data_IF_702548560194
#
_entry.id   IF_702548560194
#
_cell.length_a   1.000
_cell.length_b   1.000
_cell.length_c   1.000
_cell.angle_alpha   90.00
_cell.angle_beta   90.00
_cell.angle_gamma   90.00
#
_symmetry.space_group_name_H-M   'P 1'
#
loop_
_entity.id
_entity.type
_entity.pdbx_description
1 polymer ?
#
# COMPACT_ATOMS: atom_id res chain seq x y z
N UNK A 1 -21.86 -7.68 -15.84
CA UNK A 1 -20.78 -7.89 -16.40
C UNK A 1 -19.23 -7.65 -16.18
N UNK A 2 -19.27 -6.54 -16.37
CA UNK A 2 -17.61 -6.35 -16.05
C UNK A 2 -17.02 -7.10 -14.59
N UNK A 3 -17.59 -6.81 -13.79
CA UNK A 3 -17.41 -7.02 -12.61
C UNK A 3 -17.12 -9.08 -12.54
N UNK A 4 -18.05 -9.87 -13.57
CA UNK A 4 -17.47 -11.02 -13.65
C UNK A 4 -16.32 -11.47 -14.27
N UNK A 5 -15.69 -10.56 -15.44
CA UNK A 5 -15.00 -10.70 -15.99
C UNK A 5 -13.92 -10.76 -14.89
N UNK A 6 -13.73 -9.83 -14.41
CA UNK A 6 -12.43 -9.27 -13.29
C UNK A 6 -12.38 -10.69 -12.72
N UNK A 7 -13.43 -11.68 -12.42
CA UNK A 7 -12.82 -12.39 -11.42
C UNK A 7 -12.06 -13.45 -11.94
N UNK A 8 -12.40 -13.79 -13.30
CA UNK A 8 -11.94 -15.09 -13.89
C UNK A 8 -10.10 -14.37 -14.98
N UNK A 9 -10.44 -12.81 -15.31
CA UNK A 9 -9.21 -12.60 -16.05
C UNK A 9 -8.59 -11.71 -15.98
N UNK A 10 -9.34 -10.73 -14.87
CA UNK A 10 -8.45 -9.59 -13.98
C UNK A 10 -6.72 -9.42 -14.06
N UNK A 11 -6.09 -9.08 -14.32
CA UNK A 11 -4.67 -8.96 -14.52
C UNK A 11 -4.10 -7.46 -14.17
N UNK A 12 -3.41 -7.24 -13.43
CA UNK A 12 -2.64 -5.71 -13.37
C UNK A 12 -2.06 -5.35 -14.66
N UNK A 13 -2.55 -4.08 -14.90
CA UNK A 13 -2.36 -3.12 -16.10
C UNK A 13 -1.76 -2.15 -15.61
N UNK A 14 -1.38 -0.88 -16.42
CA UNK A 14 -0.72 -0.03 -16.09
C UNK A 14 -2.01 1.36 -16.70
N UNK A 15 -2.63 1.82 -15.48
CA UNK A 15 -3.42 3.00 -15.46
C UNK A 15 -2.92 4.39 -16.02
N UNK A 16 -1.77 4.43 -15.51
CA UNK A 16 -1.21 5.91 -16.02
C UNK A 16 0.16 6.18 -15.91
N UNK A 17 0.93 6.78 -16.32
CA UNK A 17 2.22 7.06 -16.16
C UNK A 17 2.55 8.88 -15.45
N UNK A 18 3.15 8.56 -15.13
CA UNK A 18 3.64 10.58 -14.67
C UNK A 18 4.94 10.89 -14.80
N UNK A 19 5.20 12.62 -14.91
CA UNK A 19 6.62 12.59 -14.76
C UNK A 19 7.02 14.04 -14.13
N UNK A 20 7.35 13.67 -12.94
CA UNK A 20 7.03 14.94 -11.95
C UNK A 20 8.86 15.62 -12.25
N UNK A 21 9.72 16.29 -12.81
CA UNK A 21 10.94 16.74 -12.82
C UNK A 21 11.90 15.37 -13.62
N UNK A 22 12.53 15.04 -12.26
CA UNK A 22 13.51 13.56 -12.05
C UNK A 22 12.61 12.37 -11.63
N UNK A 23 11.45 12.33 -11.57
CA UNK A 23 10.84 11.48 -11.09
C UNK A 23 9.77 11.07 -12.10
N UNK A 24 9.61 9.42 -12.13
CA UNK A 24 9.02 9.13 -13.07
C UNK A 24 8.20 7.73 -12.05
N UNK A 25 7.08 8.10 -12.90
CA UNK A 25 5.64 7.22 -11.50
C UNK A 25 5.04 6.78 -12.31
N UNK A 26 4.11 5.46 -12.01
CA UNK A 26 3.48 4.37 -13.06
C UNK A 26 2.64 4.22 -11.91
N UNK A 27 0.99 4.36 -11.90
CA UNK A 27 0.30 3.76 -11.20
C UNK A 27 -0.55 2.38 -12.21
N UNK A 28 -0.31 1.41 -11.33
CA UNK A 28 -1.23 -0.03 -11.65
C UNK A 28 -2.25 -0.03 -11.00
N UNK A 29 -3.33 -0.36 -11.44
CA UNK A 29 -4.86 -0.91 -11.61
C UNK A 29 -4.89 -2.60 -11.66
N UNK A 30 -5.55 -2.89 -10.14
CA UNK A 30 -5.85 -3.90 -10.03
C UNK A 30 -7.48 -4.10 -10.43
N UNK A 31 -7.59 -5.01 -11.58
CA UNK A 31 -9.25 -5.02 -11.90
C UNK A 31 -9.74 -5.38 -10.59
N UNK A 32 -10.31 -4.81 -9.55
CA UNK A 32 -11.06 -5.76 -8.87
C UNK A 32 -11.99 -4.53 -8.03
N UNK A 33 -13.22 -5.03 -7.52
CA UNK A 33 -14.20 -4.26 -7.12
C UNK A 33 -14.22 -4.54 -5.23
N UNK A 34 -14.84 -3.31 -4.55
CA UNK A 34 -14.76 -3.60 -2.78
C UNK A 34 -15.58 -4.83 -2.97
N UNK A 35 -16.54 -5.52 -3.42
CA UNK A 35 -17.15 -6.82 -2.56
C UNK A 35 -15.66 -7.95 -3.08
N UNK A 36 -15.17 -7.72 -3.99
CA UNK A 36 -14.20 -9.06 -4.01
C UNK A 36 -12.88 -9.48 -3.22
N UNK A 37 -12.89 -8.08 -2.26
CA UNK A 37 -11.96 -7.82 -0.94
C UNK A 37 -12.17 -8.28 0.20
N UNK A 38 -13.68 -8.71 -0.14
CA UNK A 38 -14.25 -9.18 1.46
C UNK A 38 -14.37 -10.90 1.15
N UNK A 39 -14.16 -11.55 -0.25
CA UNK A 39 -14.12 -12.90 -0.59
C UNK A 39 -12.91 -13.23 -0.60
N UNK A 40 -12.36 -14.53 0.42
CA UNK A 40 -11.22 -14.88 1.21
C UNK A 40 -10.95 -15.86 -0.51
N UNK A 41 -11.57 -16.77 -1.06
CA UNK A 41 -10.81 -17.12 -2.36
C UNK A 41 -10.44 -15.50 -3.61
N UNK A 42 -10.97 -14.66 -3.74
CA UNK A 42 -10.48 -13.22 -3.91
C UNK A 42 -9.54 -12.83 -3.52
N UNK A 43 -9.19 -12.78 -2.03
CA UNK A 43 -7.70 -12.23 -1.33
C UNK A 43 -6.96 -13.17 -1.72
N UNK A 44 -7.21 -13.82 -2.16
CA UNK A 44 -6.01 -15.08 -2.63
C UNK A 44 -5.75 -14.51 -3.74
N UNK A 45 -6.25 -14.47 -4.86
CA UNK A 45 -6.34 -14.04 -6.53
C UNK A 45 -5.65 -12.10 -6.38
N UNK A 46 -6.34 -11.54 -5.68
CA UNK A 46 -5.72 -10.58 -4.95
C UNK A 46 -4.39 -9.94 -4.80
N UNK A 47 -4.01 -11.32 -3.94
CA UNK A 47 -2.59 -11.40 -2.97
C UNK A 47 -1.30 -11.71 -4.65
N UNK A 48 -1.77 -12.63 -5.18
CA UNK A 48 -1.21 -13.61 -6.32
C UNK A 48 -0.87 -12.28 -7.32
N UNK A 49 -1.94 -11.51 -7.54
CA UNK A 49 -1.37 -10.29 -8.74
C UNK A 49 -0.61 -9.15 -8.24
N UNK A 50 -0.93 -8.82 -6.56
CA UNK A 50 0.40 -7.39 -6.12
C UNK A 50 1.65 -8.30 -6.40
N UNK A 51 1.88 -9.53 -5.77
CA UNK A 51 2.90 -10.03 -5.61
C UNK A 51 3.90 -10.41 -7.16
N UNK A 52 2.90 -10.66 -7.86
CA UNK A 52 3.28 -10.66 -9.43
C UNK A 52 4.05 -9.11 -9.81
N UNK A 53 2.86 -8.39 -9.38
CA UNK A 53 3.17 -6.54 -9.69
C UNK A 53 4.35 -6.89 -9.49
N UNK A 54 4.68 -6.98 -7.64
CA UNK A 54 6.10 -6.34 -6.88
C UNK A 54 7.13 -7.21 -7.48
N UNK A 55 6.95 -8.23 -8.25
CA UNK A 55 8.59 -8.89 -8.93
C UNK A 55 8.72 -8.76 -10.16
N UNK A 56 7.79 -8.00 -11.07
CA UNK A 56 7.81 -7.71 -12.30
C UNK A 56 8.28 -6.14 -12.24
N UNK A 57 8.13 -5.77 -11.25
CA UNK A 57 8.56 -3.77 -10.63
C UNK A 57 10.16 -4.01 -10.28
N UNK A 58 10.13 -4.77 -9.17
CA UNK A 58 11.72 -5.70 -9.07
C UNK A 58 12.82 -6.02 -10.23
N UNK A 59 11.95 -6.98 -10.93
CA UNK A 59 13.21 -7.51 -12.22
C UNK A 59 13.08 -5.78 -13.24
N UNK A 60 12.20 -4.70 -13.11
CA UNK A 60 12.20 -3.47 -13.74
C UNK A 60 13.37 -2.00 -13.07
N UNK A 61 14.00 -3.20 -12.04
CA UNK A 61 14.93 -1.87 -11.40
C UNK A 61 14.43 -0.76 -11.13
N UNK A 62 13.30 -0.92 -10.68
CA UNK A 62 12.23 0.31 -9.59
C UNK A 62 12.78 0.33 -8.21
N UNK A 63 12.70 1.01 -7.79
CA UNK A 63 13.33 1.44 -6.28
C UNK A 63 12.52 1.28 -5.36
N UNK A 64 11.30 1.71 -5.07
CA UNK A 64 10.23 1.79 -4.68
C UNK A 64 8.56 2.14 -5.28
N UNK A 65 7.84 0.92 -4.34
CA UNK A 65 6.37 0.69 -5.00
C UNK A 65 5.78 0.75 -3.77
N UNK A 66 4.68 1.59 -4.12
CA UNK A 66 3.46 1.92 -3.04
C UNK A 66 2.14 1.38 -2.98
N UNK A 67 1.89 0.52 -1.95
CA UNK A 67 0.35 -0.32 -2.21
C UNK A 67 -0.87 0.52 -2.12
N UNK A 68 -1.72 0.74 -2.74
CA UNK A 68 -2.87 1.43 -2.80
C UNK A 68 -3.37 1.08 -1.46
N UNK A 69 -4.64 2.03 -1.38
CA UNK A 69 -4.69 2.45 -0.06
C UNK A 69 -5.91 0.57 0.45
N UNK A 70 -6.18 0.05 -0.54
CA UNK A 70 -7.07 -1.29 -0.40
C UNK A 70 -6.39 -2.45 -0.39
N UNK A 71 -5.15 -2.59 -1.31
CA UNK A 71 -4.17 -3.25 -1.42
C UNK A 71 -3.02 -3.51 -0.57
N UNK A 72 -3.48 -2.86 0.82
CA UNK A 72 -2.10 -2.98 1.91
C UNK A 72 -3.31 -3.40 3.31
N UNK A 73 -4.40 -3.86 3.16
CA UNK A 73 -4.58 -4.33 4.01
C UNK A 73 -4.22 -5.52 5.14
N UNK A 74 -4.03 -4.94 6.64
CA UNK A 74 -3.38 -6.05 7.58
C UNK A 74 -3.78 -7.56 7.12
N UNK A 75 -5.22 -7.42 7.41
CA UNK A 75 -6.22 -8.63 6.99
C UNK A 75 -5.99 -9.60 5.58
N UNK A 76 -4.91 -8.58 4.81
CA UNK A 76 -4.88 -8.79 3.09
C UNK A 76 -3.38 -9.31 3.49
N UNK A 77 -2.51 -8.78 3.32
CA UNK A 77 -0.85 -8.94 3.49
C UNK A 77 -0.22 -8.28 3.99
N UNK A 78 -0.61 -7.78 5.85
CA UNK A 78 -0.34 -7.66 6.70
C UNK A 78 1.10 -5.96 6.58
N UNK A 79 -0.28 -5.43 5.61
CA UNK A 79 0.52 -3.99 4.99
C UNK A 79 1.69 -3.88 4.09
N UNK A 80 1.78 -5.37 3.19
CA UNK A 80 2.81 -5.67 2.52
C UNK A 80 3.84 -6.53 3.28
N UNK A 81 4.12 -6.75 4.40
CA UNK A 81 4.92 -7.66 5.30
C UNK A 81 4.75 -8.97 4.76
N UNK A 82 3.82 -9.43 3.84
CA UNK A 82 3.80 -10.76 4.03
C UNK A 82 4.70 -10.87 2.22
N UNK A 83 5.05 -10.00 1.94
CA UNK A 83 5.72 -9.80 0.26
C UNK A 83 7.36 -9.94 0.99
N UNK A 84 7.54 -9.50 1.75
CA UNK A 84 8.78 -8.76 1.75
C UNK A 84 9.36 -10.01 2.57
N UNK A 85 8.88 -10.69 3.40
CA UNK A 85 8.66 -12.19 4.00
C UNK A 85 9.14 -13.17 3.13
N UNK A 86 8.29 -13.30 2.33
CA UNK A 86 8.47 -14.42 0.97
C UNK A 86 9.58 -14.39 0.26
N UNK A 87 10.07 -12.93 0.05
CA UNK A 87 10.63 -13.20 -1.08
C UNK A 87 12.51 -11.84 -0.57
N UNK A 88 12.76 -12.60 0.93
CA UNK A 88 14.02 -11.87 0.89
C UNK A 88 14.87 -10.64 0.34
N UNK A 89 15.03 -11.40 -1.12
CA UNK A 89 15.85 -11.08 -1.56
C UNK A 89 15.41 -9.68 -2.59
N UNK A 90 14.64 -8.92 -2.40
CA UNK A 90 13.76 -8.30 -2.83
C UNK A 90 14.39 -7.14 -3.00
N UNK A 91 15.00 -6.14 -4.24
CA UNK A 91 15.23 -4.80 -4.01
C UNK A 91 14.55 -3.50 -4.19
N UNK A 92 13.55 -3.93 -4.60
CA UNK A 92 12.21 -2.88 -4.59
C UNK A 92 12.05 -2.78 -3.18
N UNK A 93 11.75 -1.66 -2.83
CA UNK A 93 11.38 -0.93 -0.98
C UNK A 93 9.83 -1.05 -1.49
N UNK A 94 8.98 -2.18 -1.14
CA UNK A 94 7.45 -2.47 -0.78
C UNK A 94 6.77 -1.27 0.55
N UNK A 95 6.04 -0.51 0.31
CA UNK A 95 5.35 0.69 1.14
C UNK A 95 4.40 0.54 1.42
N UNK A 96 3.64 1.02 2.62
CA UNK A 96 2.38 1.45 2.76
C UNK A 96 1.90 2.82 2.78
N UNK A 97 3.02 3.91 3.16
CA UNK A 97 2.97 4.70 2.90
C UNK A 97 2.87 5.74 4.48
N UNK A 98 2.46 4.80 5.54
CA UNK A 98 2.06 4.94 7.01
C UNK A 98 3.21 6.02 7.33
N UNK A 99 3.99 6.06 7.35
CA UNK A 99 5.73 6.98 7.37
C UNK A 99 5.31 7.87 7.45
N UNK A 100 4.66 8.57 5.68
CA UNK A 100 4.58 9.78 5.58
C UNK A 100 3.34 10.47 6.09
N UNK A 101 2.39 9.52 6.10
CA UNK A 101 1.25 10.11 6.96
C UNK A 101 1.98 10.86 8.27
N UNK A 102 2.41 9.50 8.68
CA UNK A 102 2.84 10.49 10.42
C UNK A 102 3.61 11.61 10.15
N UNK A 103 4.50 11.85 9.14
CA UNK A 103 5.26 13.06 9.49
C UNK A 103 4.61 14.43 9.15
N UNK A 104 3.53 14.08 8.17
CA UNK A 104 2.44 15.20 7.47
C UNK A 104 2.12 16.01 8.60
N UNK A 105 1.19 14.67 9.36
CA UNK A 105 0.46 14.80 10.25
C UNK A 105 1.12 15.72 11.37
N UNK A 106 2.51 15.32 11.86
CA UNK A 106 3.17 16.10 12.88
C UNK A 106 3.25 17.20 12.24
N UNK A 107 4.34 17.22 11.13
CA UNK A 107 4.71 18.70 10.67
C UNK A 107 2.90 19.90 10.40
N UNK A 108 1.82 19.03 10.60
CA UNK A 108 0.65 20.13 10.82
C UNK A 108 0.40 20.76 12.27
N UNK A 109 0.91 20.04 12.90
CA UNK A 109 0.69 20.81 13.81
C UNK A 109 0.99 21.92 14.55
N UNK A 110 0.12 22.82 15.30
CA UNK A 110 0.75 24.42 15.52
C UNK A 110 1.69 24.23 16.06
N UNK A 111 2.31 24.94 16.23
CA UNK A 111 3.92 25.62 17.30
C UNK A 111 3.34 25.68 18.97
N UNK A 112 4.07 25.19 19.50
CA UNK A 112 3.75 25.30 20.76
C UNK A 112 3.06 24.03 21.52
N UNK A 113 2.40 23.00 20.30
CA UNK A 113 1.71 21.80 20.75
C UNK A 113 2.20 20.73 21.75
N UNK A 114 1.36 21.11 23.66
CA UNK A 114 2.01 20.18 24.53
C UNK A 114 0.91 19.17 24.75
N UNK A 115 -0.37 19.07 24.23
CA UNK A 115 -1.13 17.76 24.37
C UNK A 115 -1.98 17.51 23.13
N UNK A 116 -2.30 16.38 22.69
CA UNK A 116 -2.66 15.24 21.62
C UNK A 116 -3.34 14.47 22.53
N UNK A 117 -4.86 14.72 21.75
CA UNK A 117 -5.65 13.45 22.34
C UNK A 117 -6.18 12.41 21.14
N UNK A 118 -5.84 11.46 20.79
CA UNK A 118 -5.94 10.40 19.89
C UNK A 118 -7.33 9.48 20.29
N UNK A 119 -8.06 9.74 19.49
CA UNK A 119 -9.83 9.34 19.74
C UNK A 119 -10.14 8.19 18.47
N UNK A 120 -11.03 7.75 18.64
CA UNK A 120 -11.81 6.20 18.35
C UNK A 120 -10.57 4.56 18.17
N UNK A 121 -10.96 4.18 17.34
CA UNK A 121 -10.42 2.57 16.42
C UNK A 121 -8.77 3.64 16.52
N UNK A 122 -7.38 3.08 16.86
CA UNK A 122 -6.33 3.48 17.06
C UNK A 122 -5.59 2.65 16.11
N UNK A 123 -5.37 3.03 14.35
CA UNK A 123 -4.98 2.14 13.36
C UNK A 123 -3.15 2.33 13.45
N UNK A 124 -2.90 1.86 12.52
CA UNK A 124 -0.80 1.71 12.53
C UNK A 124 -0.61 2.78 12.82
N UNK A 125 -1.10 4.12 11.91
CA UNK A 125 -1.08 5.20 11.77
C UNK A 125 -1.10 5.93 13.25
N UNK A 126 -1.85 5.99 14.12
CA UNK A 126 -1.91 6.32 15.30
C UNK A 126 -0.69 5.85 16.53
N UNK A 127 -0.58 4.57 16.16
CA UNK A 127 0.54 3.72 17.08
C UNK A 127 1.97 4.29 16.41
N UNK A 128 2.18 4.42 14.91
CA UNK A 128 3.56 5.83 14.55
C UNK A 128 3.39 6.68 15.34
N UNK A 129 2.52 7.46 15.42
CA UNK A 129 2.74 8.92 16.00
C UNK A 129 2.58 9.20 17.32
N UNK A 130 1.70 8.14 18.24
CA UNK A 130 2.36 8.14 19.67
C UNK A 130 3.95 7.91 19.23
N UNK A 131 4.34 5.90 19.09
CA UNK A 131 6.11 6.06 18.92
C UNK A 131 6.84 7.57 18.56
N UNK A 132 6.17 8.12 17.28
CA UNK A 132 7.23 9.20 17.21
C UNK A 132 7.42 10.50 18.00
N UNK A 133 6.24 10.76 19.23
CA UNK A 133 6.16 11.77 19.66
C UNK A 133 6.87 11.34 21.19
N UNK A 134 6.93 10.22 21.66
CA UNK A 134 6.84 9.83 23.32
C UNK A 134 8.42 8.61 22.95
N UNK A 135 9.15 8.65 21.63
CA UNK A 135 10.50 8.12 21.33
C UNK A 135 11.52 9.43 21.50
#
# INVERSE_FOLDING_TARGET
>A
WSMILTWVYGRTFILEGNRFDKLKLQTWAIPKYIPQYFMQSQKVAINTMIEEAILDVDRKGIKVLRLGLRNQGEDLNINGGLYVSRHPKLKVRVVDGSSLVVAVVLNSFPKGTTQLLLRGKLPKIAYGLAYTLFE
#
